data_IF_389498083548
#
_entry.id   IF_389498083548
#
_cell.length_a   1.000
_cell.length_b   1.000
_cell.length_c   1.000
_cell.angle_alpha   90.00
_cell.angle_beta   90.00
_cell.angle_gamma   90.00
#
_symmetry.space_group_name_H-M   'P 1'
#
loop_
_entity.id
_entity.type
_entity.pdbx_description
1 polymer ?
#
# COMPACT_ATOMS: atom_id res chain seq x y z
N UNK A 1 -7.01 -17.03 -0.73
CA UNK A 1 -6.29 -16.87 0.58
C UNK A 1 -5.11 -17.42 0.85
N UNK A 2 -5.62 -19.11 -0.16
CA UNK A 2 -4.70 -19.57 0.44
C UNK A 2 -3.11 -19.74 -0.83
N UNK A 3 -3.28 -18.96 -1.51
CA UNK A 3 -1.96 -18.00 -2.44
C UNK A 3 -1.04 -17.21 -1.51
N UNK A 4 -1.77 -16.35 -0.63
CA UNK A 4 -1.18 -15.38 -0.02
C UNK A 4 -0.34 -16.36 1.24
N UNK A 5 -1.19 -17.26 1.99
CA UNK A 5 -0.45 -17.43 2.74
C UNK A 5 1.06 -18.78 2.16
N UNK A 6 0.48 -19.40 1.39
CA UNK A 6 1.57 -20.21 0.72
C UNK A 6 2.81 -19.53 0.67
N UNK A 7 2.68 -18.29 0.33
CA UNK A 7 3.57 -17.17 -0.03
C UNK A 7 4.57 -16.71 0.80
N UNK A 8 3.78 -16.31 1.99
CA UNK A 8 4.43 -15.89 3.52
C UNK A 8 5.05 -17.25 4.01
N UNK A 9 4.52 -18.62 3.72
CA UNK A 9 5.28 -19.62 4.61
C UNK A 9 6.15 -20.14 3.42
N UNK A 10 6.61 -19.54 2.39
CA UNK A 10 8.08 -19.80 1.68
C UNK A 10 9.02 -18.80 1.55
N UNK A 11 8.56 -17.43 2.14
CA UNK A 11 9.18 -16.11 2.49
C UNK A 11 9.73 -16.41 3.72
N UNK A 12 8.76 -17.37 5.15
CA UNK A 12 9.53 -17.64 6.36
C UNK A 12 10.61 -18.73 6.28
N UNK A 13 10.08 -19.45 5.31
CA UNK A 13 10.99 -20.60 4.91
C UNK A 13 12.17 -20.14 4.58
N UNK A 14 12.36 -19.38 3.55
CA UNK A 14 13.68 -18.47 3.01
C UNK A 14 14.80 -17.74 4.58
N UNK A 15 13.89 -17.27 4.56
CA UNK A 15 14.45 -16.42 6.04
C UNK A 15 15.62 -17.42 7.10
N UNK A 16 14.13 -18.59 7.42
CA UNK A 16 15.15 -19.96 7.92
C UNK A 16 16.26 -20.77 7.22
N UNK A 17 15.91 -20.59 6.14
CA UNK A 17 17.12 -21.29 5.41
C UNK A 17 18.59 -20.21 5.40
N UNK A 18 17.94 -19.33 5.12
CA UNK A 18 19.66 -18.19 5.32
C UNK A 18 19.93 -17.71 6.90
N UNK A 19 19.20 -18.49 7.63
CA UNK A 19 19.53 -18.64 9.30
C UNK A 19 19.71 -16.57 9.32
N UNK A 20 18.50 -15.74 9.14
CA UNK A 20 18.24 -14.82 8.94
C UNK A 20 18.62 -14.07 10.47
N UNK A 21 19.47 -13.48 11.11
CA UNK A 21 19.62 -12.94 12.17
C UNK A 21 18.67 -11.30 12.70
N UNK A 22 18.82 -11.62 14.14
CA UNK A 22 17.75 -10.30 14.52
C UNK A 22 18.04 -8.86 13.94
N UNK A 23 19.58 -8.54 14.03
CA UNK A 23 20.11 -7.38 14.06
C UNK A 23 19.82 -7.37 12.11
N UNK A 24 20.16 -8.07 11.32
CA UNK A 24 20.04 -8.03 9.65
C UNK A 24 18.20 -7.61 9.68
N UNK A 25 17.37 -8.51 10.07
CA UNK A 25 16.26 -8.60 10.17
C UNK A 25 15.42 -7.42 10.96
N UNK A 26 15.83 -6.34 11.59
CA UNK A 26 16.02 -4.97 11.57
C UNK A 26 16.16 -3.78 10.50
N UNK A 27 17.37 -4.59 10.30
CA UNK A 27 17.55 -3.52 9.29
C UNK A 27 17.02 -3.72 7.51
N UNK A 28 16.40 -4.92 7.39
CA UNK A 28 15.35 -5.06 6.22
C UNK A 28 13.98 -4.20 6.74
N UNK A 29 13.54 -4.43 7.94
CA UNK A 29 12.58 -3.26 8.40
C UNK A 29 12.64 -2.20 8.22
N UNK A 30 13.89 -1.77 8.28
CA UNK A 30 14.42 -0.14 8.26
C UNK A 30 14.12 -0.14 6.53
N UNK A 31 14.97 -0.39 6.07
CA UNK A 31 14.54 -0.97 4.18
C UNK A 31 13.31 -0.81 3.58
N UNK A 32 12.76 -1.56 4.23
CA UNK A 32 11.13 -1.69 3.95
C UNK A 32 10.24 -0.33 3.97
N UNK A 33 10.40 0.28 5.04
CA UNK A 33 9.70 1.44 5.62
C UNK A 33 10.33 2.21 4.76
N UNK A 34 11.63 3.00 4.41
CA UNK A 34 12.58 3.76 3.71
C UNK A 34 12.29 4.15 2.56
N UNK A 35 11.89 2.69 1.96
CA UNK A 35 12.66 2.22 0.54
C UNK A 35 10.59 1.93 -0.15
N UNK A 36 9.60 2.08 0.71
CA UNK A 36 8.49 1.40 0.17
C UNK A 36 7.55 2.97 -0.71
N UNK A 37 8.25 4.36 -0.26
CA UNK A 37 7.42 5.32 -0.70
C UNK A 37 8.10 6.18 -1.50
N UNK A 38 9.37 6.31 -1.71
CA UNK A 38 10.34 7.04 -2.25
C UNK A 38 10.33 7.30 -3.77
N UNK A 39 9.22 6.32 -4.64
CA UNK A 39 8.96 7.00 -6.19
C UNK A 39 7.07 7.58 -5.85
N UNK A 40 6.87 7.73 -5.44
CA UNK A 40 5.15 7.90 -5.39
C UNK A 40 4.85 9.22 -4.69
N UNK A 41 5.95 9.82 -3.66
CA UNK A 41 5.22 10.90 -3.56
C UNK A 41 5.85 12.27 -3.24
N UNK A 42 6.87 12.20 -4.41
CA UNK A 42 7.48 13.31 -4.23
C UNK A 42 7.13 14.28 -5.66
N UNK A 43 6.44 15.16 -5.45
CA UNK A 43 6.44 16.41 -5.78
C UNK A 43 7.56 17.18 -6.22
N UNK A 44 7.87 17.63 -7.83
CA UNK A 44 8.88 17.81 -8.01
C UNK A 44 10.06 19.09 -7.22
N UNK A 45 9.78 19.53 -5.56
CA UNK A 45 10.39 20.67 -5.73
C UNK A 45 11.26 20.34 -4.65
N UNK A 46 12.43 21.44 -4.92
CA UNK A 46 13.82 21.04 -4.36
C UNK A 46 13.84 20.22 -2.88
N UNK A 47 12.85 21.06 -2.06
CA UNK A 47 12.57 20.46 -0.49
C UNK A 47 12.21 18.75 -0.76
N UNK A 48 11.47 18.03 -1.99
CA UNK A 48 11.46 16.85 -2.28
C UNK A 48 13.13 16.12 -2.52
N UNK A 49 14.12 16.77 -3.19
CA UNK A 49 15.01 15.67 -3.69
C UNK A 49 16.07 15.61 -2.62
N UNK A 50 16.25 17.24 -1.40
CA UNK A 50 17.14 17.20 -0.40
C UNK A 50 16.30 15.97 0.58
N UNK A 51 15.56 15.53 0.89
CA UNK A 51 14.62 14.62 1.48
C UNK A 51 14.68 13.13 1.05
N UNK A 52 15.05 13.24 -0.57
CA UNK A 52 15.11 11.72 -0.82
C UNK A 52 16.42 11.11 -0.94
N UNK A 53 17.28 12.41 -0.73
CA UNK A 53 18.82 12.39 -0.97
C UNK A 53 19.65 11.99 0.19
N UNK A 54 18.58 12.48 1.63
CA UNK A 54 18.84 12.02 3.09
C UNK A 54 18.09 10.69 3.10
N UNK A 55 16.94 10.04 2.39
CA UNK A 55 17.00 9.17 2.51
C UNK A 55 17.51 8.03 2.05
N UNK A 56 17.93 8.07 0.76
CA UNK A 56 19.24 7.08 -0.14
C UNK A 56 20.76 7.54 0.99
N UNK A 57 20.87 8.16 1.58
CA UNK A 57 21.78 8.36 2.16
C UNK A 57 21.86 7.21 3.43
N UNK A 58 20.97 7.49 4.40
CA UNK A 58 20.24 6.56 5.60
C UNK A 58 20.02 5.32 4.92
N UNK A 59 19.74 4.77 3.94
CA UNK A 59 19.95 2.94 3.18
C UNK A 59 20.67 3.20 3.02
N UNK A 60 21.83 3.73 1.94
CA UNK A 60 23.35 3.35 2.39
C UNK A 60 23.70 3.17 3.75
N UNK A 61 24.14 3.71 5.10
CA UNK A 61 24.25 3.98 6.42
C UNK A 61 23.34 2.32 6.63
N UNK A 62 22.74 1.81 6.30
CA UNK A 62 21.68 0.52 6.67
C UNK A 62 22.45 -0.34 5.70
N UNK A 63 22.68 -0.70 4.48
CA UNK A 63 23.55 -1.16 3.78
C UNK A 63 25.51 -1.58 4.68
N UNK A 64 25.73 -0.41 4.91
CA UNK A 64 27.15 -0.27 5.31
C UNK A 64 26.92 -1.14 6.81
N UNK A 65 25.67 -0.50 7.35
CA UNK A 65 25.15 -2.05 8.86
C UNK A 65 25.15 -3.24 8.74
N UNK A 66 24.58 -3.43 7.66
CA UNK A 66 24.52 -4.96 6.94
C UNK A 66 25.84 -5.41 6.67
N UNK A 67 26.85 -4.92 5.92
CA UNK A 67 28.02 -5.68 5.66
C UNK A 67 28.70 -5.40 6.58
N UNK A 68 28.73 -4.61 7.98
CA UNK A 68 29.46 -5.12 8.68
C UNK A 68 29.21 -5.64 9.56
N UNK A 69 27.35 -6.33 9.73
CA UNK A 69 27.06 -7.64 10.53
C UNK A 69 27.33 -8.60 10.14
N UNK A 70 27.53 -8.62 8.48
CA UNK A 70 28.31 -9.87 7.91
C UNK A 70 29.87 -10.33 8.62
N UNK A 71 30.32 -9.08 8.11
CA UNK A 71 31.83 -9.44 8.41
C UNK A 71 31.85 -9.59 9.76
N UNK A 72 31.43 -8.98 10.69
CA UNK A 72 31.59 -9.53 12.31
C UNK A 72 30.91 -11.05 12.58
N UNK A 73 30.25 -11.04 11.73
CA UNK A 73 29.75 -13.21 11.31
C UNK A 73 30.78 -14.36 10.70
N UNK A 74 32.10 -13.37 10.73
CA UNK A 74 32.88 -13.92 9.85
C UNK A 74 32.53 -14.30 8.47
N UNK A 75 32.15 -13.63 7.81
CA UNK A 75 31.85 -14.08 6.30
C UNK A 75 33.14 -13.25 5.18
N UNK A 76 33.69 -14.19 4.55
CA UNK A 76 34.07 -13.01 3.29
C UNK A 76 33.50 -12.12 2.48
N UNK A 77 34.53 -11.29 2.08
CA UNK A 77 33.65 -10.25 0.87
C UNK A 77 32.67 -10.69 0.05
N UNK A 78 33.23 -11.83 -0.90
CA UNK A 78 32.41 -12.44 -1.64
C UNK A 78 30.97 -12.73 -0.88
N UNK A 79 31.11 -13.68 0.20
CA UNK A 79 29.68 -14.14 0.93
C UNK A 79 29.08 -13.53 1.42
N UNK A 80 29.73 -12.16 1.84
CA UNK A 80 29.08 -10.74 2.43
C UNK A 80 28.20 -10.29 0.72
N UNK A 81 28.49 -9.51 -0.19
CA UNK A 81 27.85 -9.38 -1.25
C UNK A 81 26.85 -10.06 -1.65
N UNK A 82 27.21 -11.37 -1.48
CA UNK A 82 26.18 -13.11 -1.93
C UNK A 82 24.64 -12.53 -1.41
N UNK A 83 25.35 -12.73 0.11
CA UNK A 83 24.20 -12.55 1.34
C UNK A 83 23.30 -11.16 1.05
N UNK A 84 24.30 -9.69 1.40
CA UNK A 84 23.14 -8.85 0.66
C UNK A 84 22.19 -9.08 -0.01
N UNK A 85 22.84 -9.30 -1.34
CA UNK A 85 21.93 -9.39 -2.17
C UNK A 85 20.53 -10.40 -2.42
N UNK A 86 20.99 -11.55 -1.52
CA UNK A 86 19.96 -12.52 -1.11
C UNK A 86 18.73 -12.01 -0.59
N UNK A 87 19.50 -10.86 0.35
CA UNK A 87 18.77 -10.59 1.63
C UNK A 87 17.36 -9.14 1.03
N UNK A 88 18.22 -8.56 0.09
CA UNK A 88 17.62 -7.38 -0.84
C UNK A 88 16.64 -8.07 -1.75
N UNK A 89 16.95 -9.25 -2.15
CA UNK A 89 15.91 -9.80 -3.23
C UNK A 89 14.84 -10.03 -2.70
N UNK A 90 14.78 -10.61 -1.62
CA UNK A 90 13.62 -11.17 -0.49
C UNK A 90 12.91 -9.91 -0.24
N UNK A 91 13.05 -8.55 -0.26
CA UNK A 91 12.37 -7.46 -0.57
C UNK A 91 11.20 -7.05 -1.57
N UNK A 92 11.61 -7.62 -2.57
CA UNK A 92 10.61 -7.50 -3.93
C UNK A 92 9.65 -8.57 -3.62
N UNK A 93 9.61 -9.69 -3.27
CA UNK A 93 9.02 -11.29 -2.67
C UNK A 93 8.39 -10.40 -1.31
N UNK A 94 8.29 -9.83 -0.62
CA UNK A 94 7.84 -9.23 0.32
C UNK A 94 7.11 -8.06 -0.13
N UNK A 95 7.01 -7.03 -1.10
CA UNK A 95 6.21 -5.99 -1.66
C UNK A 95 5.23 -6.60 -2.56
N UNK A 96 5.53 -7.31 -3.10
CA UNK A 96 4.70 -8.76 -4.32
C UNK A 96 3.86 -9.44 -3.31
N UNK A 97 3.68 -9.96 -2.11
CA UNK A 97 2.73 -10.15 -1.21
C UNK A 97 2.18 -9.40 -0.49
N UNK A 98 2.43 -8.04 -0.29
CA UNK A 98 1.92 -6.57 0.34
C UNK A 98 0.71 -6.32 -0.55
N UNK A 99 1.08 -6.27 -1.60
CA UNK A 99 0.07 -5.86 -2.71
C UNK A 99 -0.44 -6.77 -2.71
N UNK A 100 -0.82 -7.94 -3.14
CA UNK A 100 -1.47 -9.09 -3.28
C UNK A 100 -2.44 -9.26 -1.88
N UNK A 101 -1.94 -8.96 -0.34
CA UNK A 101 -2.83 -9.09 0.45
C UNK A 101 -3.56 -7.53 0.94
N UNK A 102 -3.09 -6.06 -0.13
CA UNK A 102 -3.76 -5.59 0.47
C UNK A 102 -5.39 -5.14 -0.61
N UNK A 103 -4.46 -5.87 -1.72
CA UNK A 103 -5.96 -6.18 -2.74
C UNK A 103 -6.89 -7.22 -2.22
N UNK A 104 -6.63 -8.35 -1.47
CA UNK A 104 -7.37 -9.23 -0.88
C UNK A 104 -8.11 -8.49 0.34
N UNK A 105 -7.63 -7.85 1.19
CA UNK A 105 -8.55 -6.87 2.20
C UNK A 105 -9.22 -6.04 1.62
N UNK A 106 -8.79 -5.01 0.08
CA UNK A 106 -9.67 -4.50 0.11
C UNK A 106 -10.79 -5.28 -1.04
N UNK A 107 -10.76 -6.46 -1.33
CA UNK A 107 -12.20 -6.94 -2.12
C UNK A 107 -12.96 -7.20 -0.72
N UNK A 108 -12.66 -7.49 0.16
CA UNK A 108 -13.38 -8.14 1.50
C UNK A 108 -14.29 -6.82 2.26
N UNK A 109 -13.16 -5.41 2.29
CA UNK A 109 -13.71 -4.25 2.71
C UNK A 109 -15.50 -4.16 1.39
N UNK A 110 -14.72 -4.45 0.19
CA UNK A 110 -15.86 -4.15 -1.14
C UNK A 110 -17.25 -4.88 -0.34
N UNK A 111 -17.03 -6.19 -0.28
CA UNK A 111 -17.83 -7.09 -0.21
C UNK A 111 -18.75 -7.05 1.99
N UNK A 112 -17.85 -6.22 2.18
CA UNK A 112 -18.14 -6.29 3.79
C UNK A 112 -18.55 -6.97 4.34
N UNK A 113 -17.50 -8.48 4.18
CA UNK A 113 -17.24 -9.37 4.98
C UNK A 113 -16.40 -9.51 5.99
N UNK A 114 -15.50 -8.52 6.54
CA UNK A 114 -15.05 -8.21 7.41
C UNK A 114 -15.50 -6.59 8.14
N UNK A 115 -15.76 -6.23 9.25
CA UNK A 115 -15.44 -4.84 9.79
C UNK A 115 -14.07 -4.74 9.76
N UNK A 116 -13.67 -3.45 9.41
CA UNK A 116 -11.95 -2.65 9.56
C UNK A 116 -12.42 -1.34 10.28
N UNK A 117 -11.21 -1.48 11.50
CA UNK A 117 -10.97 -0.34 12.46
C UNK A 117 -10.72 1.07 11.06
N UNK A 118 -10.78 2.22 11.68
CA UNK A 118 -10.43 3.78 10.95
C UNK A 118 -9.19 3.58 10.91
N UNK A 119 -8.46 3.33 11.55
CA UNK A 119 -6.91 3.55 11.19
C UNK A 119 -6.49 2.63 9.81
N UNK A 120 -7.02 1.04 10.05
CA UNK A 120 -6.73 0.47 8.90
C UNK A 120 -7.51 0.23 7.29
N UNK A 121 -8.62 1.35 7.71
CA UNK A 121 -8.97 2.14 6.31
C UNK A 121 -8.74 3.05 6.22
N UNK A 122 -7.85 4.18 6.75
CA UNK A 122 -7.38 5.41 6.48
C UNK A 122 -5.86 4.34 5.30
N UNK A 123 -5.40 3.31 6.13
CA UNK A 123 -4.13 2.79 5.84
C UNK A 123 -4.15 2.26 4.52
N UNK A 124 -5.43 1.61 4.40
CA UNK A 124 -5.87 0.44 3.24
C UNK A 124 -5.96 1.75 1.92
N UNK A 125 -7.22 2.86 2.40
CA UNK A 125 -7.32 4.15 1.34
C UNK A 125 -6.23 4.70 0.31
N UNK A 126 -5.43 5.01 1.72
CA UNK A 126 -3.77 6.16 1.28
C UNK A 126 -3.26 4.96 -0.08
N UNK A 127 -3.69 3.72 -0.06
CA UNK A 127 -2.42 2.99 -0.88
C UNK A 127 -3.36 3.00 -2.51
N UNK A 128 -4.79 3.58 -2.14
CA UNK A 128 -5.06 3.67 -3.60
C UNK A 128 -4.81 4.65 -3.69
N UNK A 129 -4.63 5.99 -3.19
CA UNK A 129 -3.82 7.52 -4.14
C UNK A 129 -2.63 7.09 -4.46
N UNK A 130 -1.83 6.04 -4.46
CA UNK A 130 -0.30 5.92 -4.61
C UNK A 130 -0.22 5.09 -6.05
N UNK A 131 -1.67 4.48 -6.71
CA UNK A 131 -1.42 3.59 -7.56
C UNK A 131 -1.84 4.30 -8.82
N UNK A 132 -0.76 4.58 -9.70
CA UNK A 132 -1.36 5.49 -10.99
C UNK A 132 -2.37 4.81 -12.06
N UNK A 133 -2.87 3.35 -11.68
CA UNK A 133 -3.78 2.63 -12.86
C UNK A 133 -4.96 3.19 -12.25
N UNK A 134 -5.59 3.36 -11.41
CA UNK A 134 -6.68 3.51 -10.43
C UNK A 134 -7.76 4.28 -11.27
N UNK A 135 -7.45 5.30 -12.05
CA UNK A 135 -8.41 6.31 -12.93
C UNK A 135 -8.36 6.43 -13.79
N UNK A 136 -9.48 4.78 -14.40
CA UNK A 136 -10.49 4.82 -15.39
C UNK A 136 -11.07 3.47 -15.45
N UNK A 137 -12.05 3.89 -15.00
CA UNK A 137 -13.48 2.62 -14.66
C UNK A 137 -14.54 3.36 -14.15
N UNK A 138 -14.53 4.62 -15.66
CA UNK A 138 -15.93 5.46 -15.58
C UNK A 138 -15.94 4.53 -17.19
N UNK A 139 -16.74 3.88 -17.85
CA UNK A 139 -17.11 3.62 -18.97
C UNK A 139 -18.29 5.18 -19.19
N UNK A 140 -17.63 6.26 -19.80
CA UNK A 140 -18.66 6.78 -20.32
C UNK A 140 -18.79 6.58 -21.69
N UNK A 141 -19.75 5.76 -21.80
CA UNK A 141 -19.97 4.95 -23.19
C UNK A 141 -20.58 6.20 -24.18
N UNK A 142 -19.59 6.53 -25.25
CA UNK A 142 -19.54 6.74 -26.48
C UNK A 142 -20.67 7.85 -26.82
N UNK A 143 -20.35 9.53 -27.07
CA UNK A 143 -21.03 10.08 -28.24
C UNK A 143 -19.61 10.14 -29.06
N UNK A 144 -21.01 9.73 -30.36
CA UNK A 144 -19.96 9.88 -31.96
C UNK A 144 -21.52 10.12 -32.53
N UNK A 145 -22.01 11.50 -33.13
CA UNK A 145 -22.34 11.81 -33.95
C UNK A 145 -23.46 10.74 -35.31
N UNK A 146 -24.63 11.31 -35.43
CA UNK A 146 -25.75 12.39 -36.11
C UNK A 146 -26.09 12.08 -37.24
N UNK A 147 -27.22 12.72 -38.17
CA UNK A 147 -27.83 13.44 -37.24
C UNK A 147 -29.95 13.85 -37.92
N UNK A 148 -30.19 14.23 -37.26
CA UNK A 148 -32.03 14.76 -37.82
C UNK A 148 -33.10 14.04 -37.45
N UNK A 149 -34.24 14.96 -36.95
CA UNK A 149 -35.67 15.34 -37.05
C UNK A 149 -36.47 13.47 -36.39
N UNK A 150 -37.42 14.27 -35.53
CA UNK A 150 -38.28 15.54 -35.39
C UNK A 150 -38.89 15.55 -34.03
N UNK A 151 -39.50 16.51 -33.23
CA UNK A 151 -40.62 17.01 -32.65
C UNK A 151 -40.88 16.17 -31.28
N UNK A 152 -41.21 16.88 -30.25
CA UNK A 152 -41.75 16.48 -29.16
C UNK A 152 -41.54 15.86 -27.49
N UNK A 153 -41.97 16.70 -26.25
CA UNK A 153 -41.52 16.55 -25.15
C UNK A 153 -41.59 15.60 -24.05
N UNK A 154 -40.99 15.40 -23.17
CA UNK A 154 -41.19 14.51 -22.59
C UNK A 154 -41.96 14.88 -21.06
N UNK A 155 -42.59 13.81 -20.39
CA UNK A 155 -43.70 14.11 -19.18
C UNK A 155 -42.53 13.98 -17.75
N UNK A 156 -42.82 14.61 -16.95
CA UNK A 156 -43.15 14.40 -15.49
C UNK A 156 -41.91 12.94 -14.40
N UNK A 157 -41.55 13.82 -13.90
CA UNK A 157 -41.98 13.30 -12.34
C UNK A 157 -40.87 13.11 -11.00
N UNK A 158 -40.84 14.06 -10.33
CA UNK A 158 -39.95 14.48 -9.33
C UNK A 158 -39.56 13.59 -8.01
N UNK A 159 -38.70 13.34 -7.30
CA UNK A 159 -38.05 13.41 -5.91
C UNK A 159 -39.00 12.54 -4.67
N UNK A 160 -38.50 11.76 -4.21
CA UNK A 160 -38.87 11.56 -2.59
C UNK A 160 -37.52 10.58 -2.33
N UNK A 161 -36.63 10.94 -1.72
CA UNK A 161 -36.49 11.08 -0.10
C UNK A 161 -37.02 9.75 0.61
N UNK A 162 -35.73 9.53 1.52
CA UNK A 162 -35.67 8.75 2.71
C UNK A 162 -34.27 9.03 2.95
N UNK A 163 -34.15 9.89 4.17
CA UNK A 163 -33.22 10.06 5.30
C UNK A 163 -34.03 10.19 6.67
N UNK A 164 -34.15 9.46 7.51
CA UNK A 164 -34.56 8.90 8.39
C UNK A 164 -33.55 8.70 9.54
N UNK A 165 -33.30 9.73 10.32
CA UNK A 165 -32.32 10.35 11.40
C UNK A 165 -32.90 9.98 12.74
N UNK A 166 -32.46 8.86 13.37
CA UNK A 166 -32.51 8.10 14.61
C UNK A 166 -32.53 9.52 15.83
N UNK A 167 -32.94 9.39 16.76
CA UNK A 167 -33.57 10.36 18.33
C UNK A 167 -32.31 9.79 19.05
N UNK A 168 -32.54 11.13 19.89
CA UNK A 168 -31.51 11.23 20.92
C UNK A 168 -32.73 12.01 21.93
N UNK A 169 -32.40 11.34 23.32
CA UNK A 169 -33.30 11.98 24.54
C UNK A 169 -32.74 13.22 25.18
N UNK A 170 -33.23 14.05 25.91
CA UNK A 170 -32.44 14.60 27.15
C UNK A 170 -33.10 16.32 27.53
N UNK A 171 -34.53 15.62 28.62
CA UNK A 171 -34.83 16.90 29.38
C UNK A 171 -34.99 18.29 29.39
N UNK A 172 -36.31 18.95 30.05
CA UNK A 172 -36.67 20.39 30.04
C UNK A 172 -35.74 21.60 31.14
N UNK A 173 -35.42 22.70 30.68
CA UNK A 173 -35.06 23.82 31.58
C UNK A 173 -36.01 24.54 31.46
N UNK A 174 -36.90 25.31 32.47
CA UNK A 174 -37.53 26.01 33.05
C UNK A 174 -37.33 27.77 31.80
N UNK A 175 -38.19 28.23 31.38
CA UNK A 175 -38.66 29.37 32.12
C UNK A 175 -40.81 29.95 32.37
#
# INVERSE_FOLDING_TARGET
MVEIFDMLLAASSRFRMMNLQGEEFVCLKSIILLNSGVYTFLSSTLKTLEEKDHIHHVLDKIIDTLIHLMAKSGLTLQQQHRRLAQLLLILSHIRHMSNKGMEHLYNMKCKNVVPLYDLLLEMLDAHRLRSPGGLEGVSVEQLHQGPMATAGPPSSHSLHTYYIRGEAEGFPATM
#
